data_IF_115103696008
#
_entry.id   IF_115103696008
#
_cell.length_a   1.000
_cell.length_b   1.000
_cell.length_c   1.000
_cell.angle_alpha   90.00
_cell.angle_beta   90.00
_cell.angle_gamma   90.00
#
_symmetry.space_group_name_H-M   'P 1'
#
loop_
_entity.id
_entity.type
_entity.pdbx_description
1 polymer ?
2 non-polymer ?
3 water ?
#
# COMPACT_ATOMS: atom_id res chain seq x y z
N UNK A 7 16.16 -10.21 4.23
CA UNK A 7 14.67 -10.19 4.30
C UNK A 7 14.17 -8.84 4.80
N UNK A 8 13.24 -8.24 4.07
CA UNK A 8 12.68 -6.94 4.42
C UNK A 8 11.17 -7.04 4.64
N UNK A 9 10.69 -6.38 5.68
CA UNK A 9 9.26 -6.39 5.99
C UNK A 9 8.65 -5.14 5.36
N UNK A 10 7.60 -5.31 4.56
CA UNK A 10 6.94 -4.18 3.92
C UNK A 10 5.44 -4.17 4.21
N UNK A 11 4.85 -2.98 4.18
CA UNK A 11 3.42 -2.80 4.42
C UNK A 11 2.87 -2.08 3.20
N UNK A 12 2.02 -2.77 2.44
CA UNK A 12 1.45 -2.20 1.23
C UNK A 12 -0.04 -1.94 1.34
N UNK A 13 -0.46 -0.77 0.88
CA UNK A 13 -1.84 -0.34 0.95
C UNK A 13 -2.53 -0.21 -0.40
N UNK A 14 -1.77 -0.27 -1.48
CA UNK A 14 -2.38 -0.07 -2.78
C UNK A 14 -2.01 -1.00 -3.91
N UNK A 15 -1.24 -0.48 -4.85
CA UNK A 15 -0.83 -1.19 -6.05
C UNK A 15 -0.21 -2.57 -5.87
N UNK A 16 0.47 -2.78 -4.75
CA UNK A 16 1.11 -4.06 -4.47
C UNK A 16 0.23 -5.06 -3.71
N UNK A 17 -0.93 -4.63 -3.24
CA UNK A 17 -1.82 -5.54 -2.51
C UNK A 17 -2.32 -6.67 -3.41
N UNK A 18 -2.70 -7.78 -2.78
CA UNK A 18 -3.20 -8.93 -3.51
C UNK A 18 -4.31 -8.52 -4.48
N UNK A 19 -4.17 -8.97 -5.73
CA UNK A 19 -5.17 -8.66 -6.75
C UNK A 19 -5.00 -7.32 -7.44
N UNK A 20 -4.11 -6.48 -6.92
CA UNK A 20 -3.87 -5.16 -7.50
C UNK A 20 -2.84 -5.25 -8.63
N UNK A 21 -2.74 -4.21 -9.47
CA UNK A 21 -1.81 -4.20 -10.61
C UNK A 21 -0.37 -4.69 -10.51
N UNK A 22 0.30 -4.46 -9.39
CA UNK A 22 1.69 -4.90 -9.29
C UNK A 22 1.91 -6.03 -8.29
N UNK A 23 0.84 -6.72 -7.91
CA UNK A 23 1.01 -7.79 -6.94
C UNK A 23 1.92 -8.92 -7.38
N UNK A 24 2.06 -9.12 -8.69
CA UNK A 24 2.91 -10.20 -9.17
C UNK A 24 4.34 -10.09 -8.66
N UNK A 25 4.76 -8.89 -8.26
CA UNK A 25 6.11 -8.71 -7.73
C UNK A 25 6.29 -9.43 -6.39
N UNK A 26 5.18 -9.72 -5.72
CA UNK A 26 5.21 -10.37 -4.41
C UNK A 26 4.82 -11.85 -4.42
N UNK A 27 4.73 -12.45 -5.59
CA UNK A 27 4.34 -13.85 -5.70
C UNK A 27 5.16 -14.84 -4.89
N UNK A 28 6.41 -14.49 -4.59
CA UNK A 28 7.25 -15.38 -3.81
C UNK A 28 7.37 -14.96 -2.35
N UNK A 29 6.85 -13.77 -2.04
CA UNK A 29 6.91 -13.22 -0.69
C UNK A 29 6.00 -13.95 0.31
N UNK A 30 6.28 -13.76 1.59
CA UNK A 30 5.48 -14.38 2.64
C UNK A 30 4.50 -13.38 3.24
N UNK A 31 3.21 -13.70 3.14
CA UNK A 31 2.16 -12.85 3.68
C UNK A 31 2.06 -13.10 5.18
N UNK A 32 2.22 -12.05 5.98
CA UNK A 32 2.14 -12.18 7.43
C UNK A 32 0.72 -11.91 7.91
N UNK A 33 0.02 -11.03 7.21
CA UNK A 33 -1.34 -10.68 7.59
C UNK A 33 -1.60 -9.22 7.32
N UNK A 34 -2.84 -8.79 7.52
CA UNK A 34 -3.19 -7.39 7.31
C UNK A 34 -3.10 -6.66 8.63
N UNK A 35 -3.02 -5.34 8.56
CA UNK A 35 -2.94 -4.52 9.76
C UNK A 35 -3.43 -3.13 9.40
N UNK A 36 -3.51 -2.26 10.40
CA UNK A 36 -3.93 -0.88 10.19
C UNK A 36 -2.85 0.05 10.70
N UNK A 37 -2.48 1.02 9.87
CA UNK A 37 -1.45 1.99 10.24
C UNK A 37 -2.14 3.30 10.62
N UNK A 38 -1.91 3.75 11.85
CA UNK A 38 -2.50 4.99 12.32
C UNK A 38 -1.72 6.18 11.79
N UNK A 39 -2.41 7.30 11.56
CA UNK A 39 -1.74 8.49 11.08
C UNK A 39 -1.60 8.64 9.58
N UNK A 40 -2.40 7.90 8.82
CA UNK A 40 -2.34 7.98 7.36
C UNK A 40 -3.71 8.05 6.71
N UNK A 41 -3.78 8.77 5.60
CA UNK A 41 -5.01 8.90 4.83
C UNK A 41 -4.73 8.31 3.45
N UNK A 42 -5.78 7.83 2.80
CA UNK A 42 -5.66 7.22 1.48
C UNK A 42 -6.47 7.97 0.44
N UNK A 43 -5.82 8.31 -0.67
CA UNK A 43 -6.46 9.02 -1.77
C UNK A 43 -6.26 8.19 -3.04
N UNK A 44 -7.12 8.39 -4.03
CA UNK A 44 -6.99 7.65 -5.26
C UNK A 44 -7.47 8.41 -6.49
N UNK A 45 -6.59 8.55 -7.47
CA UNK A 45 -6.94 9.18 -8.74
C UNK A 45 -6.71 8.05 -9.75
N UNK A 46 -5.50 7.96 -10.30
CA UNK A 46 -5.17 6.87 -11.21
C UNK A 46 -4.26 5.90 -10.44
N UNK A 47 -3.72 6.40 -9.33
CA UNK A 47 -2.84 5.64 -8.45
C UNK A 47 -3.26 5.91 -7.02
N UNK A 48 -2.97 4.97 -6.11
CA UNK A 48 -3.32 5.13 -4.70
C UNK A 48 -2.22 5.92 -3.99
N UNK A 49 -2.62 6.79 -3.07
CA UNK A 49 -1.67 7.62 -2.35
C UNK A 49 -1.88 7.61 -0.84
N UNK A 50 -0.84 7.25 -0.10
CA UNK A 50 -0.92 7.28 1.35
C UNK A 50 -0.10 8.47 1.80
N UNK A 51 -0.72 9.37 2.56
CA UNK A 51 -0.04 10.55 3.07
C UNK A 51 -0.40 10.69 4.54
N UNK A 52 0.48 11.32 5.31
CA UNK A 52 0.22 11.49 6.72
C UNK A 52 -1.01 12.36 6.94
N UNK A 53 -1.81 11.98 7.92
CA UNK A 53 -3.02 12.71 8.23
C UNK A 53 -3.89 11.93 9.19
N UNK A 54 -4.95 12.57 9.68
CA UNK A 54 -5.88 11.94 10.60
C UNK A 54 -6.58 10.74 9.96
N UNK A 55 -6.45 9.57 10.58
CA UNK A 55 -7.10 8.38 10.05
C UNK A 55 -6.25 7.13 10.11
N UNK A 56 -6.81 6.00 9.68
CA UNK A 56 -6.06 4.75 9.67
C UNK A 56 -6.06 4.13 8.28
N UNK A 57 -4.95 3.48 7.96
CA UNK A 57 -4.74 2.89 6.65
C UNK A 57 -4.60 1.37 6.69
N UNK A 58 -5.37 0.68 5.86
CA UNK A 58 -5.29 -0.78 5.81
C UNK A 58 -4.12 -1.21 4.93
N UNK A 59 -3.30 -2.10 5.46
CA UNK A 59 -2.15 -2.62 4.73
C UNK A 59 -2.07 -4.13 4.83
N UNK A 60 -1.33 -4.71 3.89
CA UNK A 60 -1.03 -6.13 3.87
C UNK A 60 0.46 -6.12 4.17
N UNK A 61 0.88 -6.91 5.15
CA UNK A 61 2.29 -6.96 5.53
C UNK A 61 2.96 -8.22 5.00
N UNK A 62 4.10 -8.03 4.34
CA UNK A 62 4.86 -9.13 3.76
C UNK A 62 6.32 -9.12 4.15
N UNK A 63 6.94 -10.29 4.05
CA UNK A 63 8.37 -10.44 4.29
C UNK A 63 8.89 -10.76 2.90
N UNK A 64 9.83 -9.96 2.40
CA UNK A 64 10.39 -10.18 1.07
C UNK A 64 11.91 -10.23 1.17
N UNK A 65 12.56 -10.95 0.25
CA UNK A 65 14.01 -11.01 0.29
C UNK A 65 14.59 -9.72 -0.28
N UNK A 66 15.89 -9.53 -0.10
CA UNK A 66 16.59 -8.34 -0.57
C UNK A 66 16.41 -8.07 -2.06
N UNK A 67 16.61 -9.11 -2.87
CA UNK A 67 16.49 -8.97 -4.32
C UNK A 67 15.10 -8.50 -4.71
N UNK A 68 14.07 -9.08 -4.10
CA UNK A 68 12.70 -8.70 -4.40
C UNK A 68 12.45 -7.24 -4.02
N UNK A 69 12.88 -6.84 -2.83
CA UNK A 69 12.69 -5.47 -2.39
C UNK A 69 13.37 -4.48 -3.34
N UNK A 70 14.61 -4.77 -3.72
CA UNK A 70 15.34 -3.89 -4.63
C UNK A 70 14.64 -3.77 -5.98
N UNK A 71 14.08 -4.87 -6.47
CA UNK A 71 13.39 -4.85 -7.75
C UNK A 71 12.18 -3.92 -7.68
N UNK A 72 11.42 -4.04 -6.60
CA UNK A 72 10.24 -3.21 -6.41
C UNK A 72 10.62 -1.74 -6.28
N UNK A 73 11.65 -1.47 -5.50
CA UNK A 73 12.09 -0.10 -5.26
C UNK A 73 12.77 0.53 -6.48
N UNK A 74 12.80 -0.22 -7.58
CA UNK A 74 13.38 0.26 -8.84
C UNK A 74 12.27 0.57 -9.84
N UNK A 75 11.08 0.04 -9.60
CA UNK A 75 9.93 0.26 -10.48
C UNK A 75 9.73 1.75 -10.74
N UNK A 76 9.58 2.11 -12.01
CA UNK A 76 9.40 3.50 -12.41
C UNK A 76 8.27 4.22 -11.67
N UNK A 77 7.14 3.54 -11.50
CA UNK A 77 5.99 4.13 -10.84
C UNK A 77 6.27 4.54 -9.39
N UNK A 78 7.37 4.04 -8.83
CA UNK A 78 7.72 4.39 -7.46
C UNK A 78 8.34 5.77 -7.35
N UNK A 79 8.54 6.43 -8.49
CA UNK A 79 9.14 7.76 -8.57
C UNK A 79 8.60 8.79 -7.58
N UNK A 80 7.29 8.87 -7.49
CA UNK A 80 6.68 9.85 -6.61
C UNK A 80 6.52 9.46 -5.15
N UNK A 81 6.90 8.23 -4.80
CA UNK A 81 6.79 7.76 -3.43
C UNK A 81 8.16 7.67 -2.76
N UNK A 82 8.20 7.89 -1.45
CA UNK A 82 9.46 7.78 -0.73
C UNK A 82 9.27 6.76 0.39
N UNK A 83 10.34 6.03 0.68
CA UNK A 83 10.33 4.98 1.67
C UNK A 83 10.32 5.49 3.11
N UNK A 84 9.36 5.04 3.89
CA UNK A 84 9.26 5.42 5.29
C UNK A 84 9.08 4.16 6.12
N UNK A 85 9.25 4.28 7.43
CA UNK A 85 9.09 3.15 8.32
C UNK A 85 7.83 3.35 9.14
N UNK A 86 7.08 2.26 9.32
CA UNK A 86 5.85 2.29 10.09
C UNK A 86 5.81 1.10 11.04
N UNK A 87 5.07 1.25 12.12
CA UNK A 87 4.94 0.16 13.08
C UNK A 87 3.76 -0.72 12.67
N UNK A 88 3.92 -2.03 12.80
CA UNK A 88 2.84 -2.97 12.50
C UNK A 88 2.86 -3.98 13.64
N UNK A 89 1.80 -4.76 13.78
CA UNK A 89 1.75 -5.74 14.85
C UNK A 89 2.72 -6.89 14.61
N UNK A 90 3.38 -6.89 13.45
CA UNK A 90 4.35 -7.93 13.13
C UNK A 90 5.76 -7.35 13.24
N UNK A 91 5.84 -6.08 13.62
CA UNK A 91 7.13 -5.42 13.74
C UNK A 91 7.25 -4.28 12.74
N UNK A 92 8.35 -3.54 12.81
CA UNK A 92 8.57 -2.42 11.90
C UNK A 92 8.60 -2.88 10.45
N UNK A 93 8.05 -2.06 9.57
CA UNK A 93 8.01 -2.37 8.15
C UNK A 93 8.19 -1.11 7.32
N UNK A 94 8.60 -1.28 6.07
CA UNK A 94 8.76 -0.16 5.17
C UNK A 94 7.46 0.04 4.40
N UNK A 95 7.16 1.30 4.10
CA UNK A 95 5.96 1.67 3.38
C UNK A 95 6.33 2.77 2.41
N UNK A 96 5.70 2.77 1.23
CA UNK A 96 5.97 3.78 0.22
C UNK A 96 4.95 4.89 0.35
N UNK A 97 5.40 6.00 0.94
CA UNK A 97 4.57 7.16 1.17
C UNK A 97 4.58 8.12 -0.02
N UNK A 98 3.41 8.57 -0.44
CA UNK A 98 3.35 9.50 -1.56
C UNK A 98 4.07 10.77 -1.12
N UNK A 99 4.99 11.25 -1.94
CA UNK A 99 5.78 12.42 -1.58
C UNK A 99 5.32 13.81 -1.98
N UNK A 100 4.07 13.94 -2.43
CA UNK A 100 3.54 15.23 -2.82
C UNK A 100 2.10 15.35 -2.33
N UNK A 101 1.41 16.40 -2.75
CA UNK A 101 0.02 16.58 -2.36
C UNK A 101 -0.74 15.40 -2.95
N UNK A 102 -1.69 14.83 -2.20
CA UNK A 102 -2.42 13.69 -2.76
C UNK A 102 -3.37 14.16 -3.85
N UNK A 103 -3.75 13.25 -4.74
CA UNK A 103 -4.67 13.55 -5.83
C UNK A 103 -5.84 12.57 -5.79
N UNK A 104 -6.99 13.00 -6.30
CA UNK A 104 -8.15 12.12 -6.33
C UNK A 104 -9.01 12.18 -5.08
N UNK A 105 -10.10 11.43 -5.09
CA UNK A 105 -11.01 11.41 -3.95
C UNK A 105 -10.43 10.65 -2.77
N UNK A 106 -10.79 11.06 -1.57
CA UNK A 106 -10.32 10.38 -0.38
C UNK A 106 -11.09 9.09 -0.18
N UNK A 107 -10.38 8.03 0.19
CA UNK A 107 -11.02 6.75 0.47
C UNK A 107 -11.16 6.75 1.99
N UNK A 108 -12.35 7.15 2.45
CA UNK A 108 -12.65 7.27 3.87
C UNK A 108 -12.37 6.06 4.75
N UNK A 109 -12.62 4.86 4.24
CA UNK A 109 -12.38 3.66 5.03
C UNK A 109 -10.90 3.38 5.22
N UNK A 110 -10.07 4.02 4.40
CA UNK A 110 -8.63 3.81 4.49
C UNK A 110 -8.25 2.46 3.90
N UNK A 111 -9.20 1.83 3.22
CA UNK A 111 -9.01 0.52 2.60
C UNK A 111 -9.20 0.64 1.08
N UNK A 112 -8.14 0.34 0.33
CA UNK A 112 -8.15 0.42 -1.13
C UNK A 112 -9.24 -0.46 -1.75
N UNK A 113 -9.69 -1.48 -1.01
CA UNK A 113 -10.74 -2.37 -1.52
C UNK A 113 -12.08 -1.66 -1.67
N UNK A 114 -12.19 -0.46 -1.12
CA UNK A 114 -13.43 0.29 -1.22
C UNK A 114 -13.78 0.49 -2.69
N UNK A 115 -12.75 0.58 -3.53
CA UNK A 115 -12.96 0.78 -4.97
C UNK A 115 -13.66 -0.44 -5.58
N UNK A 116 -13.37 -1.63 -5.06
CA UNK A 116 -13.99 -2.85 -5.55
C UNK A 116 -15.46 -2.89 -5.13
N UNK A 117 -15.76 -2.26 -4.01
CA UNK A 117 -17.14 -2.22 -3.54
C UNK A 117 -17.93 -1.40 -4.55
N UNK A 118 -17.28 -0.40 -5.14
CA UNK A 118 -17.92 0.45 -6.14
C UNK A 118 -18.20 -0.38 -7.39
N UNK A 119 -17.25 -1.24 -7.74
CA UNK A 119 -17.41 -2.12 -8.90
C UNK A 119 -18.64 -3.00 -8.66
N UNK A 120 -18.73 -3.52 -7.44
CA UNK A 120 -19.83 -4.38 -7.02
C UNK A 120 -21.17 -3.67 -7.19
N UNK A 121 -21.21 -2.41 -6.78
CA UNK A 121 -22.41 -1.58 -6.87
C UNK A 121 -22.88 -1.34 -8.30
N UNK A 122 -21.93 -1.26 -9.23
CA UNK A 122 -22.26 -0.99 -10.63
C UNK A 122 -22.54 -2.20 -11.51
N UNK A 123 -21.95 -3.35 -11.19
CA UNK A 123 -22.11 -4.54 -12.02
C UNK A 123 -22.83 -5.73 -11.39
N UNK A 124 -23.01 -5.72 -10.07
CA UNK A 124 -23.65 -6.85 -9.41
C UNK A 124 -24.87 -6.46 -8.59
X LIG B 1 5.74 -0.20 -6.56
X LIG B 1 4.52 0.56 -6.55
X LIG B 1 4.39 1.36 -5.34
X LIG B 1 5.57 2.21 -5.12
X LIG B 1 3.03 1.75 -4.97
X LIG B 1 2.84 2.54 -3.73
X LIG B 1 2.87 1.74 -2.46
X LIG B 1 1.55 0.54 -2.49
X LIG B 1 1.84 -0.70 -3.52
X LIG B 1 1.43 -0.03 -0.97
X LIG B 1 0.21 1.35 -2.97
X LIG B 1 6.77 1.42 -5.07
X LIG B 1 6.92 0.59 -6.26
#
# INVERSE_FOLDING_TARGET
MSYKEKSVRIAVYGTLRKGKPLHWYLKGAKFLGEDWIEGYQLYFEYLPYAVKGKGKLKVEVYEVDKETFERINEIEIGTGYRLVEVSTKFGKAFLWEWGSKPRGKRIKSGDFDEIRLEHHHHHH
NHE C3' C2' C1' C6' N C1 C2 S O1 O2 O3 C5' C4'
#
